data_IF_450157190369
#
_entry.id   IF_450157190369
#
_cell.length_a   1.000
_cell.length_b   1.000
_cell.length_c   1.000
_cell.angle_alpha   90.00
_cell.angle_beta   90.00
_cell.angle_gamma   90.00
#
_symmetry.space_group_name_H-M   'P 1'
#
loop_
_entity.id
_entity.type
_entity.pdbx_description
1 polymer ?
#
# COMPACT_ATOMS: atom_id res chain seq x y z
N UNK A 1 3.06 -21.38 7.13
CA UNK A 1 3.11 -20.47 7.93
C UNK A 1 3.41 -19.02 7.99
N UNK A 2 4.23 -18.88 6.73
CA UNK A 2 3.96 -17.87 5.79
C UNK A 2 3.25 -16.88 5.13
N UNK A 3 2.74 -17.85 4.36
CA UNK A 3 1.25 -17.76 3.45
C UNK A 3 -0.05 -16.79 4.51
N UNK A 4 -0.21 -17.73 5.65
CA UNK A 4 -1.29 -16.76 6.70
C UNK A 4 -0.92 -15.38 6.52
N UNK A 5 0.10 -14.79 6.79
CA UNK A 5 0.98 -13.66 7.22
C UNK A 5 0.81 -12.54 5.95
N UNK A 6 1.22 -13.27 5.05
CA UNK A 6 1.21 -12.61 4.08
C UNK A 6 -0.60 -12.41 3.24
N UNK A 7 -1.20 -13.33 3.22
CA UNK A 7 -2.54 -13.10 3.08
C UNK A 7 -3.21 -12.08 4.03
N UNK A 8 -2.94 -12.19 5.16
CA UNK A 8 -3.20 -10.97 6.18
C UNK A 8 -2.79 -9.51 5.65
N UNK A 9 -1.27 -9.35 5.39
CA UNK A 9 -0.82 -7.88 5.11
C UNK A 9 -1.89 -7.94 3.95
N UNK A 10 -2.02 -8.57 3.11
CA UNK A 10 -2.91 -8.14 1.75
C UNK A 10 -4.02 -7.64 1.58
N UNK A 11 -4.91 -8.91 2.55
CA UNK A 11 -6.55 -7.86 2.67
C UNK A 11 -6.23 -6.85 3.21
N UNK A 12 -5.42 -6.40 4.48
CA UNK A 12 -5.21 -4.95 5.39
C UNK A 12 -4.79 -3.93 3.89
N UNK A 13 -4.11 -4.51 2.83
CA UNK A 13 -3.57 -3.56 1.80
C UNK A 13 -4.89 -2.71 0.54
N UNK A 14 -5.90 -4.03 0.54
CA UNK A 14 -7.21 -3.78 -0.11
C UNK A 14 -7.83 -3.33 0.79
N UNK A 15 -8.39 -3.90 1.92
CA UNK A 15 -9.43 -3.03 2.73
C UNK A 15 -9.13 -1.56 3.31
N UNK A 16 -7.73 -0.80 3.68
CA UNK A 16 -7.19 -0.20 3.86
C UNK A 16 -7.63 -0.19 5.63
N UNK A 17 -7.77 1.44 6.40
CA UNK A 17 -8.29 1.53 7.48
C UNK A 17 -9.77 2.33 7.63
N UNK A 18 -10.44 1.85 7.66
CA UNK A 18 -11.83 2.45 7.66
C UNK A 18 -11.70 3.70 9.20
N UNK A 19 -10.32 3.89 9.42
CA UNK A 19 -10.06 5.06 10.48
C UNK A 19 -9.60 6.02 9.50
N UNK A 20 -10.65 7.04 9.71
CA UNK A 20 -9.89 8.66 9.18
C UNK A 20 -8.53 9.44 9.83
N UNK A 21 -8.17 9.06 10.91
CA UNK A 21 -7.36 9.55 11.59
C UNK A 21 -5.97 8.72 11.15
N UNK A 22 -6.09 7.11 10.56
CA UNK A 22 -5.32 6.51 9.93
C UNK A 22 -4.66 6.65 8.26
N UNK A 23 -5.91 7.43 7.99
CA UNK A 23 -5.54 8.25 6.15
C UNK A 23 -4.25 8.47 6.29
N UNK A 24 -4.11 8.44 5.26
CA UNK A 24 -2.61 9.13 4.65
C UNK A 24 -3.07 10.09 3.90
N UNK A 25 -2.31 11.52 4.50
CA UNK A 25 -2.83 13.06 3.86
C UNK A 25 -2.27 13.41 2.72
N UNK A 26 -2.65 13.66 1.50
CA UNK A 26 -1.97 14.74 0.16
C UNK A 26 -2.54 16.00 0.56
N UNK A 27 -1.55 16.81 0.16
CA UNK A 27 -1.68 18.23 0.60
C UNK A 27 -1.26 18.65 -0.65
N UNK A 28 -1.68 20.07 -1.32
CA UNK A 28 -1.23 21.02 -2.41
C UNK A 28 0.16 21.75 -1.97
N UNK A 29 0.17 22.32 -2.80
CA UNK A 29 1.38 23.91 -2.34
C UNK A 29 1.12 24.84 -1.57
N UNK A 30 -0.50 24.97 -1.17
CA UNK A 30 -0.88 25.69 0.01
C UNK A 30 -1.50 24.85 1.05
N UNK A 31 -0.86 23.53 1.81
CA UNK A 31 -0.91 23.16 2.73
C UNK A 31 -2.66 22.39 2.65
N UNK A 32 -3.28 22.65 1.69
CA UNK A 32 -4.20 22.17 1.48
C UNK A 32 -4.57 20.79 1.46
N UNK A 33 -5.66 20.16 2.66
CA UNK A 33 -5.43 18.85 2.01
C UNK A 33 -6.70 19.00 0.54
N UNK A 34 -5.76 17.61 -0.16
CA UNK A 34 -6.54 17.19 -1.66
C UNK A 34 -7.18 16.31 -1.48
N UNK A 35 -6.82 15.14 -0.78
CA UNK A 35 -7.43 13.82 -0.53
C UNK A 35 -6.66 13.00 0.22
N UNK A 36 -7.78 12.03 0.99
CA UNK A 36 -7.32 11.44 1.73
C UNK A 36 -6.75 9.63 1.44
N UNK A 37 -6.15 8.75 1.50
CA UNK A 37 -5.67 7.54 1.33
C UNK A 37 -6.14 6.54 2.13
N UNK A 38 -6.79 5.67 2.36
CA UNK A 38 -7.10 4.51 2.84
C UNK A 38 -6.36 3.37 3.02
N UNK A 39 -6.20 3.48 1.46
CA UNK A 39 -5.79 2.17 0.78
C UNK A 39 -4.74 2.46 -0.22
N UNK A 40 -4.26 0.79 -0.96
CA UNK A 40 -3.08 0.64 -1.77
C UNK A 40 -3.65 0.85 -2.85
N UNK A 41 -4.76 0.61 -3.28
CA UNK A 41 -5.12 1.23 -4.79
C UNK A 41 -5.78 2.84 -4.86
N UNK A 42 -6.35 3.75 -3.88
CA UNK A 42 -6.34 4.74 -3.67
C UNK A 42 -4.59 5.83 -4.10
N UNK A 43 -3.94 4.94 -3.46
CA UNK A 43 -2.38 5.61 -3.84
C UNK A 43 -1.96 5.73 -4.34
N UNK A 44 -2.48 4.54 -5.49
CA UNK A 44 -1.63 4.29 -6.88
C UNK A 44 -2.34 5.15 -7.65
N UNK A 45 -3.70 5.67 -7.63
CA UNK A 45 -4.12 6.34 -8.24
C UNK A 45 -3.58 8.34 -7.74
N UNK A 46 -3.57 8.39 -6.58
CA UNK A 46 -2.96 9.77 -6.44
C UNK A 46 -1.33 9.63 -7.19
N UNK A 47 -0.58 8.42 -7.00
CA UNK A 47 0.66 8.54 -7.52
C UNK A 47 0.84 8.50 -8.87
N UNK A 48 -0.13 8.17 -9.67
CA UNK A 48 -0.50 8.49 -11.12
C UNK A 48 -0.36 9.81 -11.61
N UNK A 49 -1.58 10.11 -10.75
CA UNK A 49 -2.19 12.19 -10.99
C UNK A 49 -1.04 13.25 -10.05
N UNK A 50 0.08 12.72 -8.94
CA UNK A 50 0.34 13.92 -8.47
C UNK A 50 1.33 14.79 -9.71
N UNK A 51 1.58 15.85 -9.46
CA UNK A 51 2.87 16.39 -10.21
C UNK A 51 3.84 15.87 -9.46
N UNK A 52 5.09 15.67 -10.44
CA UNK A 52 6.46 15.21 -10.02
C UNK A 52 7.14 15.56 -8.63
N UNK A 53 7.38 16.86 -8.97
CA UNK A 53 7.21 18.31 -7.37
C UNK A 53 6.71 18.08 -6.62
N UNK A 54 5.75 18.00 -6.44
CA UNK A 54 4.43 18.07 -5.11
C UNK A 54 4.85 16.65 -4.58
N UNK A 55 5.19 15.19 -5.09
CA UNK A 55 5.80 13.87 -4.71
C UNK A 55 6.87 14.07 -3.41
N UNK A 56 7.66 14.47 -3.23
CA UNK A 56 8.63 14.48 -1.87
C UNK A 56 8.06 15.07 -0.75
N UNK A 57 7.53 16.35 -1.00
CA UNK A 57 6.79 17.17 0.18
C UNK A 57 5.69 16.55 0.77
N UNK A 58 4.87 15.40 -0.04
CA UNK A 58 4.03 15.00 0.18
C UNK A 58 4.36 13.52 0.81
N UNK A 59 5.25 13.05 0.82
CA UNK A 59 5.47 11.53 0.71
C UNK A 59 6.66 11.49 2.30
N UNK A 60 7.02 12.57 2.48
CA UNK A 60 8.57 12.58 3.22
C UNK A 60 8.00 14.30 3.71
N UNK A 61 9.15 14.49 4.80
CA UNK A 61 9.72 15.82 5.56
C UNK A 61 11.14 15.57 5.99
N UNK A 62 11.80 17.29 5.71
CA UNK A 62 13.02 16.94 6.07
C UNK A 62 13.22 17.67 7.58
N UNK A 63 13.70 16.65 8.24
CA UNK A 63 13.28 17.40 10.39
C UNK A 63 15.49 17.21 10.20
N UNK A 64 15.76 18.15 10.94
CA UNK A 64 17.19 18.05 11.63
C UNK A 64 18.09 17.38 10.35
N UNK A 65 18.14 17.42 9.31
CA UNK A 65 18.77 16.69 7.79
C UNK A 65 18.71 15.51 7.71
N UNK A 66 17.39 14.90 8.57
CA UNK A 66 17.32 13.91 8.71
C UNK A 66 16.02 13.49 7.70
N UNK A 67 16.01 12.40 6.75
CA UNK A 67 14.38 12.35 6.17
C UNK A 67 13.55 11.54 7.09
N UNK A 68 12.24 12.28 7.19
CA UNK A 68 11.24 10.92 8.07
C UNK A 68 10.13 11.19 6.59
N UNK A 69 10.38 9.50 6.41
CA UNK A 69 9.34 9.38 5.45
C UNK A 69 7.89 8.70 5.45
N UNK A 70 6.84 9.57 5.99
CA UNK A 70 5.23 9.22 6.74
C UNK A 70 5.11 8.71 5.65
N UNK A 71 4.96 8.14 4.15
CA UNK A 71 4.55 7.36 3.43
C UNK A 71 5.24 5.90 3.95
N UNK A 72 5.91 5.97 3.87
CA UNK A 72 6.93 4.56 4.41
C UNK A 72 6.46 3.83 5.70
N UNK A 73 5.87 4.95 6.85
CA UNK A 73 5.88 4.79 8.02
C UNK A 73 4.12 4.42 8.28
N UNK A 74 3.45 4.72 7.39
CA UNK A 74 2.07 4.47 6.76
C UNK A 74 1.94 3.16 6.66
N UNK A 75 2.55 2.80 5.24
CA UNK A 75 2.70 1.56 4.60
C UNK A 75 2.70 0.48 5.46
N UNK A 76 3.65 0.58 7.07
CA UNK A 76 4.18 -0.27 7.91
C UNK A 76 3.19 -0.40 8.81
N UNK A 77 2.44 0.64 9.07
CA UNK A 77 1.49 0.77 10.60
C UNK A 77 0.28 0.09 10.28
N UNK A 78 -0.02 1.03 8.92
CA UNK A 78 -1.41 1.12 8.31
C UNK A 78 -1.95 -0.08 7.70
N UNK A 79 -0.59 -0.47 6.53
CA UNK A 79 -1.02 -1.64 5.81
C UNK A 79 -0.49 -2.85 6.20
N UNK A 80 0.56 -2.72 6.72
CA UNK A 80 1.28 -4.06 7.66
C UNK A 80 2.55 -4.61 6.66
N UNK A 81 2.67 -3.73 5.69
CA UNK A 81 3.84 -3.95 4.84
C UNK A 81 5.03 -3.47 4.89
N UNK A 82 5.75 -4.05 6.07
CA UNK A 82 7.67 -3.70 6.17
C UNK A 82 8.60 -3.86 4.86
N UNK A 83 7.89 -4.99 4.10
CA UNK A 83 9.05 -4.87 3.10
C UNK A 83 8.92 -3.71 2.25
N UNK A 84 7.63 -3.37 1.93
CA UNK A 84 7.55 -2.15 0.63
C UNK A 84 7.71 -1.23 1.41
N UNK A 85 7.54 -0.51 2.41
CA UNK A 85 8.27 0.36 3.56
C UNK A 85 9.45 0.40 3.58
N UNK A 86 10.09 -0.71 3.66
CA UNK A 86 11.85 -0.55 3.87
C UNK A 86 12.01 -0.38 2.46
N UNK A 87 12.00 -0.55 1.25
CA UNK A 87 11.92 -0.23 -0.18
C UNK A 87 11.60 1.40 -0.38
N UNK A 88 10.42 1.81 0.30
CA UNK A 88 10.03 3.12 -0.20
C UNK A 88 10.87 3.82 0.40
N UNK A 89 11.38 3.93 1.40
CA UNK A 89 12.15 4.47 2.37
C UNK A 89 13.64 4.72 1.90
N UNK A 90 14.01 3.58 0.86
CA UNK A 90 15.31 3.42 0.81
C UNK A 90 15.73 4.28 -0.84
N UNK A 91 14.51 4.20 -1.07
CA UNK A 91 13.87 4.87 -2.94
C UNK A 91 14.15 6.04 -2.52
N UNK A 92 13.52 7.13 -1.03
CA UNK A 92 12.78 8.39 -1.35
C UNK A 92 14.50 8.59 -1.17
N UNK A 93 15.06 8.60 0.04
CA UNK A 93 16.72 8.17 0.33
C UNK A 93 17.65 8.80 -0.78
N UNK A 94 17.59 8.12 -1.75
CA UNK A 94 18.27 7.79 -3.23
C UNK A 94 18.04 8.80 -3.77
N UNK A 95 16.85 9.21 -4.33
CA UNK A 95 15.96 9.87 -5.14
C UNK A 95 15.88 10.77 -4.85
N UNK A 96 15.86 11.65 -3.53
CA UNK A 96 15.31 13.04 -3.31
C UNK A 96 14.97 14.15 -4.26
N UNK A 97 16.70 13.99 -4.61
CA UNK A 97 16.57 15.42 -5.76
C UNK A 97 15.99 14.98 -7.49
N UNK A 98 15.09 14.28 -7.04
CA UNK A 98 14.86 13.48 -8.36
C UNK A 98 13.53 13.67 -8.20
N UNK A 99 12.63 14.41 -8.57
CA UNK A 99 10.76 14.06 -8.16
C UNK A 99 10.69 13.29 -9.30
N UNK A 100 10.83 13.54 -10.79
CA UNK A 100 10.34 12.60 -11.58
C UNK A 100 10.45 10.88 -11.65
N UNK A 101 11.69 10.86 -10.95
CA UNK A 101 12.29 9.60 -11.13
C UNK A 101 12.02 8.86 -9.89
N UNK A 102 11.60 9.64 -8.71
CA UNK A 102 11.14 9.46 -6.86
C UNK A 102 9.57 8.55 -7.22
N UNK A 103 8.74 9.99 -8.32
CA UNK A 103 7.73 9.17 -8.37
C UNK A 103 7.86 8.11 -9.58
N UNK A 104 8.08 7.98 -10.24
CA UNK A 104 8.07 6.57 -10.96
C UNK A 104 8.17 5.39 -10.20
N UNK A 105 9.35 5.20 -9.78
CA UNK A 105 9.85 4.81 -8.89
C UNK A 105 9.26 4.07 -7.12
N UNK A 106 8.74 4.78 -6.65
CA UNK A 106 7.25 4.61 -5.99
C UNK A 106 6.01 4.30 -6.67
N UNK A 107 5.85 4.27 -7.27
CA UNK A 107 4.54 3.98 -8.22
C UNK A 107 4.89 2.70 -8.63
N UNK A 108 6.30 2.56 -9.10
CA UNK A 108 6.46 0.71 -9.63
C UNK A 108 6.60 -0.01 -8.33
N UNK A 109 7.02 0.53 -7.35
CA UNK A 109 7.00 -0.43 -5.88
C UNK A 109 5.78 -0.53 -5.53
N UNK A 110 4.78 0.15 -5.28
CA UNK A 110 3.24 0.34 -4.98
C UNK A 110 2.36 -0.66 -5.75
N UNK A 111 2.99 -0.17 -7.46
CA UNK A 111 2.33 -0.74 -8.41
C UNK A 111 2.28 -3.00 -8.34
N UNK A 112 3.47 -3.08 -8.62
CA UNK A 112 4.21 -4.36 -7.97
C UNK A 112 3.93 -5.31 -7.44
N UNK A 113 3.68 -4.37 -6.16
CA UNK A 113 3.45 -4.98 -4.90
C UNK A 113 1.43 -5.10 -4.62
N UNK A 114 0.67 -4.25 -5.61
CA UNK A 114 -0.77 -4.61 -5.76
C UNK A 114 -0.73 -5.61 -6.93
N UNK A 115 -0.03 -5.76 -8.08
CA UNK A 115 -0.35 -7.00 -8.97
C UNK A 115 0.20 -8.41 -7.62
N UNK A 116 1.18 -8.24 -7.09
CA UNK A 116 0.77 -9.60 -6.51
C UNK A 116 0.10 -9.78 -5.68
N UNK A 117 -0.81 -8.61 -5.01
CA UNK A 117 -2.31 -8.93 -4.32
C UNK A 117 -3.01 -9.82 -5.46
N UNK A 118 -3.48 -8.90 -6.51
CA UNK A 118 -4.83 -9.49 -7.42
C UNK A 118 -3.95 -10.99 -7.67
N UNK A 119 -2.92 -11.22 -8.13
CA UNK A 119 -2.22 -12.99 -8.65
C UNK A 119 -2.78 -13.75 -7.88
N UNK A 120 -2.69 -13.10 -5.98
CA UNK A 120 -2.97 -14.45 -5.18
C UNK A 120 -4.31 -14.44 -4.64
N UNK A 121 -5.42 -13.21 -5.17
CA UNK A 121 -7.17 -13.45 -4.90
C UNK A 121 -7.16 -14.36 -6.06
N UNK A 122 -6.95 -14.12 -7.12
CA UNK A 122 -7.13 -14.96 -8.65
C UNK A 122 -6.68 -16.65 -8.09
N UNK A 123 -5.55 -16.95 -7.42
CA UNK A 123 -5.14 -18.10 -7.25
C UNK A 123 -6.25 -18.65 -6.43
N UNK A 124 -7.08 -17.97 -5.26
CA UNK A 124 -7.86 -18.78 -4.27
C UNK A 124 -9.12 -18.55 -4.61
N UNK A 125 -9.61 -18.11 -5.96
CA UNK A 125 -10.36 -18.17 -6.77
C UNK A 125 -10.88 -19.05 -7.42
N UNK A 126 -9.71 -20.09 -7.72
CA UNK A 126 -9.51 -21.29 -7.86
C UNK A 126 -9.35 -22.32 -7.34
N UNK A 127 -9.50 -22.10 -6.16
CA UNK A 127 -10.30 -23.22 -4.84
C UNK A 127 -11.21 -23.14 -4.31
N UNK A 128 -12.15 -23.38 -5.38
CA UNK A 128 -13.65 -23.23 -5.47
C UNK A 128 -14.00 -24.56 -4.07
N UNK A 129 -14.46 -24.42 -2.80
CA UNK A 129 -14.70 -25.30 -2.03
C UNK A 129 -14.72 -26.61 -2.41
N UNK A 130 -14.12 -27.38 -2.24
CA UNK A 130 -14.75 -29.11 -2.09
C UNK A 130 -16.14 -29.27 -1.21
N UNK A 131 -17.46 -28.99 -2.03
CA UNK A 131 -18.43 -29.23 -1.71
C UNK A 131 -18.06 -29.84 -0.44
N UNK A 132 -18.90 -29.48 0.97
CA UNK A 132 -19.07 -30.94 1.92
C UNK A 132 -20.00 -31.73 1.34
N UNK A 133 -19.74 -32.71 0.91
CA UNK A 133 -20.96 -33.92 0.12
C UNK A 133 -21.52 -34.14 1.35
N UNK A 134 -23.17 -34.11 0.83
CA UNK A 134 -23.60 -34.23 2.28
C UNK A 134 -23.61 -35.69 2.69
N UNK A 135 -22.87 -35.97 4.21
CA UNK A 135 -23.12 -37.43 4.48
C UNK A 135 -24.36 -38.01 4.89
N UNK A 136 -24.18 -39.30 3.89
CA UNK A 136 -26.10 -39.84 3.80
C UNK A 136 -26.14 -40.01 5.30
N UNK A 137 -27.78 -39.81 5.26
CA UNK A 137 -28.07 -40.53 7.10
C UNK A 137 -28.14 -41.94 6.81
N UNK A 138 -27.44 -42.26 7.71
CA UNK A 138 -27.32 -43.31 8.14
C UNK A 138 -28.46 -44.21 8.88
N UNK A 139 -29.26 -44.62 8.17
CA UNK A 139 -30.53 -45.09 8.89
C UNK A 139 -30.02 -46.21 9.83
N UNK A 140 -30.59 -45.85 10.78
CA UNK A 140 -30.48 -47.11 12.08
C UNK A 140 -31.89 -47.18 12.62
#
# INVERSE_FOLDING_TARGET
>A
MAEVTDLHVLAKMSQGSPNEEDAFIVRDENNKIITKIHNLSELLDVLSNIEPDMIFPNLCRLKDKEIECDLALWVHYVLGDAVLSAKIYNIVRTMQDNPGKLKLEVFNLCFNRYLNFQELIESFDDIAFIDDDPIPPTDL
#
